data_IF_766471165341
#
_entry.id   IF_766471165341
#
_cell.length_a   1.000
_cell.length_b   1.000
_cell.length_c   1.000
_cell.angle_alpha   90.00
_cell.angle_beta   90.00
_cell.angle_gamma   90.00
#
_symmetry.space_group_name_H-M   'P 1'
#
loop_
_entity.id
_entity.type
_entity.pdbx_description
1 polymer ?
#
# COMPACT_ATOMS: atom_id res chain seq x y z
N UNK A 1 -3.36 14.07 -0.72
CA UNK A 1 -2.12 15.07 -0.63
C UNK A 1 -1.07 13.57 -1.44
N UNK A 2 -0.11 13.78 -2.40
CA UNK A 2 1.02 12.92 -2.48
C UNK A 2 2.23 13.66 -1.55
N UNK A 3 2.71 12.54 -0.74
CA UNK A 3 4.20 13.08 -0.25
C UNK A 3 5.69 12.33 -0.74
N UNK A 4 6.69 12.91 -1.43
CA UNK A 4 7.74 12.26 -2.05
C UNK A 4 8.47 11.91 -0.34
N UNK A 5 8.66 10.48 -0.14
CA UNK A 5 9.62 9.72 0.91
C UNK A 5 10.84 9.19 0.54
N UNK A 6 11.14 9.32 -0.84
CA UNK A 6 12.79 9.04 -1.27
C UNK A 6 13.49 9.59 -0.15
N UNK A 7 14.84 8.99 0.27
CA UNK A 7 16.03 9.77 0.83
C UNK A 7 16.76 10.50 0.12
N UNK A 8 16.41 11.00 -1.04
CA UNK A 8 16.91 12.10 -1.44
C UNK A 8 16.03 13.44 -1.22
N UNK A 9 14.43 13.32 -1.35
CA UNK A 9 13.53 14.33 -1.02
C UNK A 9 12.81 14.71 0.41
N UNK A 10 13.85 13.68 1.71
CA UNK A 10 13.46 14.00 2.95
C UNK A 10 14.77 14.27 3.75
N UNK A 11 14.35 14.41 4.75
CA UNK A 11 15.90 14.73 6.05
C UNK A 11 15.02 14.04 7.45
N UNK A 12 15.66 13.02 7.97
CA UNK A 12 15.32 12.30 9.59
C UNK A 12 13.70 12.21 9.16
N UNK A 13 14.00 10.86 8.31
CA UNK A 13 12.81 10.25 7.75
C UNK A 13 12.90 8.83 8.85
N UNK A 14 11.16 8.97 9.19
CA UNK A 14 10.97 8.10 10.82
C UNK A 14 9.80 7.40 10.51
N UNK A 15 10.05 6.05 10.32
CA UNK A 15 8.67 5.41 10.06
C UNK A 15 8.47 4.76 11.38
N UNK A 16 7.26 5.10 12.16
CA UNK A 16 6.88 4.03 13.48
C UNK A 16 5.43 3.64 12.90
N UNK A 17 4.72 2.52 13.95
CA UNK A 17 3.42 2.50 14.18
C UNK A 17 2.35 3.68 14.12
N UNK A 18 2.51 4.49 14.73
CA UNK A 18 1.45 5.63 14.92
C UNK A 18 2.06 6.55 14.24
N UNK A 19 3.08 7.02 13.53
CA UNK A 19 3.15 8.02 13.05
C UNK A 19 4.48 7.94 11.90
N UNK A 20 4.39 8.70 10.37
CA UNK A 20 5.27 8.85 9.77
C UNK A 20 6.17 10.41 9.99
N UNK A 21 7.55 10.31 10.47
CA UNK A 21 7.90 11.79 10.60
C UNK A 21 9.10 12.17 9.90
N UNK A 22 9.45 13.51 9.30
CA UNK A 22 10.62 13.84 8.58
C UNK A 22 10.55 15.30 7.97
N UNK A 23 11.23 15.94 7.66
CA UNK A 23 11.49 17.12 7.37
C UNK A 23 11.86 16.84 5.56
N UNK A 24 10.77 17.92 4.98
CA UNK A 24 10.88 18.18 3.46
C UNK A 24 10.92 19.70 3.44
N UNK A 25 11.47 19.68 1.76
CA UNK A 25 11.05 21.31 0.97
C UNK A 25 9.56 21.32 0.71
N UNK A 26 8.74 22.76 1.01
CA UNK A 26 7.90 23.06 -0.27
C UNK A 26 8.05 23.95 -0.57
N UNK A 27 8.47 24.24 -1.66
CA UNK A 27 8.42 25.45 -2.64
C UNK A 27 9.98 26.48 -2.17
N UNK A 28 11.34 25.49 -1.55
CA UNK A 28 12.61 25.91 -0.78
C UNK A 28 11.97 25.96 0.31
N UNK A 29 11.09 25.97 0.93
CA UNK A 29 10.84 26.06 2.34
C UNK A 29 11.07 25.05 3.49
N UNK A 30 11.96 24.70 4.34
CA UNK A 30 12.08 23.43 4.97
C UNK A 30 10.91 23.19 5.81
N UNK A 31 10.10 22.37 5.97
CA UNK A 31 8.93 22.08 7.02
C UNK A 31 9.09 21.13 7.58
N UNK A 32 8.86 20.56 9.18
CA UNK A 32 8.38 19.53 9.39
C UNK A 32 6.91 18.74 9.42
N UNK A 33 7.34 17.17 8.96
CA UNK A 33 5.69 16.93 8.49
C UNK A 33 5.86 15.29 9.34
N UNK A 34 4.40 15.75 10.07
CA UNK A 34 4.06 14.75 11.07
C UNK A 34 2.94 13.90 9.86
N UNK A 35 2.67 12.53 9.73
CA UNK A 35 1.76 11.91 9.40
C UNK A 35 1.07 11.21 10.32
N UNK A 36 0.06 10.88 10.90
CA UNK A 36 -0.28 9.88 11.85
C UNK A 36 -1.15 8.97 10.81
N UNK A 37 -0.51 7.07 11.02
CA UNK A 37 -0.45 5.95 10.08
C UNK A 37 -2.07 6.16 9.38
N UNK A 38 -3.24 6.49 10.44
CA UNK A 38 -4.48 5.90 10.07
C UNK A 38 -4.68 7.50 8.73
N UNK A 39 -3.91 8.27 8.73
CA UNK A 39 -4.04 9.00 7.60
C UNK A 39 -3.58 8.75 6.22
N UNK A 40 -2.73 7.44 6.03
CA UNK A 40 -2.06 6.96 5.35
C UNK A 40 -3.12 6.08 4.49
N UNK A 41 -2.94 7.25 3.64
CA UNK A 41 -4.01 6.12 2.03
C UNK A 41 -3.50 4.82 1.60
N UNK A 42 -2.04 4.74 1.14
CA UNK A 42 -1.66 3.65 0.77
C UNK A 42 -0.02 4.61 0.18
N UNK A 43 1.04 3.26 -0.12
CA UNK A 43 2.58 3.17 -1.09
C UNK A 43 2.24 3.06 -2.18
N UNK A 44 2.55 3.51 -2.98
CA UNK A 44 3.28 3.22 -4.21
C UNK A 44 4.54 3.92 -5.00
N UNK A 45 5.16 3.03 -5.96
CA UNK A 45 6.46 3.78 -6.30
C UNK A 45 6.20 5.08 -7.77
N UNK A 46 6.81 6.25 -7.89
CA UNK A 46 6.71 7.23 -9.04
C UNK A 46 6.71 6.46 -10.24
N UNK A 47 7.48 5.50 -10.49
CA UNK A 47 8.25 5.29 -11.29
C UNK A 47 7.05 4.87 -12.43
N UNK A 48 6.27 3.89 -11.85
CA UNK A 48 5.42 2.62 -12.43
C UNK A 48 4.49 2.28 -11.80
N UNK A 49 3.99 3.22 -10.69
CA UNK A 49 2.56 3.38 -10.08
C UNK A 49 2.39 2.01 -9.20
N UNK A 50 3.14 0.97 -9.13
CA UNK A 50 3.40 -0.27 -8.14
C UNK A 50 2.99 -0.10 -7.12
N UNK A 51 1.88 -0.64 -6.29
CA UNK A 51 1.68 -0.27 -4.83
C UNK A 51 1.16 -0.81 -4.21
N UNK A 52 0.30 -0.87 -3.30
CA UNK A 52 -0.54 -0.91 -2.36
C UNK A 52 -1.36 0.21 -1.66
N UNK A 53 -3.08 0.12 -1.74
CA UNK A 53 -3.35 0.83 -0.95
C UNK A 53 -3.70 0.21 0.64
N UNK A 54 -4.28 1.54 1.06
CA UNK A 54 -4.39 0.76 2.95
C UNK A 54 -6.01 0.92 3.14
N UNK A 55 -6.89 -0.28 3.53
CA UNK A 55 -8.40 -0.19 3.91
C UNK A 55 -7.99 0.65 4.98
N UNK A 56 -9.10 1.62 5.80
CA UNK A 56 -9.11 2.27 6.85
C UNK A 56 -9.94 1.71 7.80
N UNK A 57 -9.39 1.15 9.14
CA UNK A 57 -9.88 0.43 9.70
C UNK A 57 -11.53 0.64 10.07
N UNK A 58 -11.95 2.31 10.00
CA UNK A 58 -13.09 2.61 10.00
C UNK A 58 -14.28 2.27 9.19
N UNK A 59 -13.25 1.81 7.82
CA UNK A 59 -14.49 1.13 6.93
C UNK A 59 -14.55 -0.60 7.30
N UNK A 60 -13.81 -0.84 7.52
CA UNK A 60 -13.60 -2.07 8.18
C UNK A 60 -14.84 -2.77 8.71
N UNK A 61 -15.35 -1.75 9.98
CA UNK A 61 -16.11 -1.65 10.94
C UNK A 61 -17.80 -1.50 10.13
N UNK A 62 -17.97 -0.67 9.14
CA UNK A 62 -19.09 -0.55 8.49
C UNK A 62 -19.30 -1.73 7.62
N UNK A 63 -18.05 -2.50 6.57
CA UNK A 63 -18.12 -3.39 5.84
C UNK A 63 -18.93 -4.95 6.59
N UNK A 64 -18.49 -4.63 8.36
CA UNK A 64 -18.81 -5.96 9.28
C UNK A 64 -20.18 -6.36 8.94
N UNK A 65 -21.45 -5.38 8.68
CA UNK A 65 -22.72 -5.69 8.89
C UNK A 65 -23.16 -6.55 7.38
N UNK A 66 -22.19 -6.74 6.56
CA UNK A 66 -22.61 -7.52 5.02
C UNK A 66 -21.39 -8.58 5.02
N UNK A 67 -21.86 -9.93 4.89
CA UNK A 67 -21.32 -11.09 4.73
C UNK A 67 -20.76 -11.43 3.69
N UNK A 68 -19.84 -12.52 3.29
CA UNK A 68 -18.37 -12.57 2.99
C UNK A 68 -18.31 -12.69 1.40
N UNK A 69 -17.42 -12.47 0.99
CA UNK A 69 -16.45 -12.85 -0.56
C UNK A 69 -17.02 -12.00 -1.71
N UNK A 70 -15.95 -11.41 -2.42
CA UNK A 70 -15.43 -11.94 -3.78
C UNK A 70 -14.39 -10.65 -3.87
N UNK A 71 -13.30 -11.70 -4.09
CA UNK A 71 -11.96 -11.69 -4.92
C UNK A 71 -12.09 -11.33 -6.45
N UNK A 72 -12.00 -9.70 -6.47
CA UNK A 72 -12.09 -9.52 -7.85
C UNK A 72 -10.72 -8.64 -7.99
N UNK A 73 -9.60 -9.36 -8.67
CA UNK A 73 -9.48 -10.09 -9.88
C UNK A 73 -9.43 -8.18 -11.17
N UNK A 74 -7.89 -7.71 -11.19
CA UNK A 74 -7.36 -6.96 -11.89
C UNK A 74 -6.46 -7.28 -13.02
N UNK A 75 -6.76 -8.63 -14.07
CA UNK A 75 -6.16 -8.67 -15.31
C UNK A 75 -6.41 -7.78 -16.48
N UNK A 76 -5.36 -7.21 -16.98
CA UNK A 76 -5.62 -6.71 -18.34
C UNK A 76 -5.24 -7.60 -19.26
N UNK A 77 -5.83 -7.86 -20.52
CA UNK A 77 -6.14 -8.87 -21.22
C UNK A 77 -4.79 -8.99 -22.07
N UNK A 78 -4.78 -10.50 -22.79
CA UNK A 78 -3.86 -10.56 -23.38
C UNK A 78 -4.14 -12.15 -24.15
N UNK A 79 -4.90 -12.62 -24.84
CA UNK A 79 -5.65 -14.25 -25.43
C UNK A 79 -4.71 -15.10 -25.85
N UNK A 80 -4.30 -16.01 -25.15
CA UNK A 80 -4.24 -17.45 -25.39
C UNK A 80 -3.70 -18.68 -24.66
N UNK A 81 -4.38 -19.33 -25.11
CA UNK A 81 -4.59 -20.59 -24.47
C UNK A 81 -4.19 -21.58 -22.97
N UNK A 82 -5.40 -22.53 -23.10
CA UNK A 82 -5.47 -23.79 -22.78
C UNK A 82 -5.25 -23.87 -21.14
N UNK A 83 -6.14 -24.69 -20.55
CA UNK A 83 -6.49 -25.48 -19.50
C UNK A 83 -5.29 -26.69 -18.80
N UNK A 84 -5.28 -26.40 -17.56
CA UNK A 84 -5.49 -28.02 -16.51
C UNK A 84 -3.95 -27.35 -16.06
N UNK A 85 -4.09 -27.42 -15.02
CA UNK A 85 -2.78 -28.30 -13.82
C UNK A 85 -2.88 -27.89 -12.11
N UNK A 86 -3.37 -29.09 -11.95
CA UNK A 86 -3.48 -28.96 -10.17
C UNK A 86 -2.97 -28.24 -9.40
N UNK A 87 -3.68 -28.21 -8.50
CA UNK A 87 -2.84 -27.49 -6.93
C UNK A 87 -1.66 -27.85 -6.30
N UNK A 88 -0.72 -27.40 -6.30
CA UNK A 88 0.27 -27.95 -5.58
C UNK A 88 0.06 -27.78 -3.96
N UNK A 89 0.22 -29.29 -3.53
CA UNK A 89 0.51 -29.41 -1.77
C UNK A 89 1.59 -29.15 -1.36
N UNK A 90 2.19 -28.86 -0.22
CA UNK A 90 3.59 -28.38 0.28
C UNK A 90 3.24 -29.67 1.22
N UNK A 91 4.75 -30.40 1.10
CA UNK A 91 4.94 -31.56 2.36
C UNK A 91 6.19 -30.79 3.20
N UNK A 92 5.63 -31.28 4.24
CA UNK A 92 6.18 -30.94 5.64
C UNK A 92 8.13 -32.00 5.66
N UNK A 93 8.87 -31.27 5.50
CA UNK A 93 10.30 -32.44 5.85
C UNK A 93 10.46 -32.25 7.38
N UNK A 94 11.00 -33.43 8.15
CA UNK A 94 11.45 -33.80 9.28
C UNK A 94 12.89 -33.83 9.05
#
# INVERSE_FOLDING_TARGET
MVLNIDYGATKDLHIDNHSIVFSARFSGVSQNIYVPMNAVRGIFARENGQGMFFELEQELEAQQEENPSSSDDLNPEDPSTKQNNKKPALRIVK
#
